data_IF_575166502620
#
_entry.id   IF_575166502620
#
_cell.length_a   1.000
_cell.length_b   1.000
_cell.length_c   1.000
_cell.angle_alpha   90.00
_cell.angle_beta   90.00
_cell.angle_gamma   90.00
#
_symmetry.space_group_name_H-M   'P 1'
#
loop_
_entity.id
_entity.type
_entity.pdbx_description
1 polymer ?
#
# COMPACT_ATOMS: atom_id res chain seq x y z
N UNK A 1 15.64 46.39 -19.98
CA UNK A 1 14.20 45.17 -19.18
C UNK A 1 12.82 46.20 -19.46
N UNK A 2 12.19 45.52 -20.63
CA UNK A 2 10.67 46.76 -20.62
C UNK A 2 9.93 45.70 -19.69
N UNK A 3 9.20 46.25 -18.92
CA UNK A 3 8.34 46.28 -18.11
C UNK A 3 6.91 46.58 -19.08
N UNK A 4 6.16 45.46 -19.70
CA UNK A 4 5.06 45.40 -20.31
C UNK A 4 4.12 45.53 -19.25
N UNK A 5 3.54 46.35 -18.69
CA UNK A 5 2.04 47.11 -18.43
C UNK A 5 0.92 46.62 -19.33
N UNK A 6 0.27 45.10 -19.17
CA UNK A 6 -0.55 44.62 -19.61
C UNK A 6 -1.70 45.92 -19.58
N UNK A 7 -2.18 46.37 -20.70
CA UNK A 7 -3.34 46.80 -20.57
C UNK A 7 -4.89 46.20 -19.84
N UNK A 8 -5.67 47.01 -19.32
CA UNK A 8 -6.49 45.74 -18.85
C UNK A 8 -7.62 45.14 -19.69
N UNK A 9 -7.55 45.74 -21.00
CA UNK A 9 -7.91 44.10 -22.32
C UNK A 9 -7.06 42.77 -21.63
N UNK A 10 -6.06 42.67 -21.37
CA UNK A 10 -4.62 41.94 -21.66
C UNK A 10 -5.20 40.73 -19.82
N UNK A 11 -5.38 41.75 -18.99
CA UNK A 11 -5.76 41.35 -17.82
C UNK A 11 -7.46 40.61 -17.66
N UNK A 12 -8.43 41.09 -18.81
CA UNK A 12 -9.41 40.48 -18.91
C UNK A 12 -9.36 39.26 -19.40
N UNK A 13 -8.59 39.25 -21.09
CA UNK A 13 -8.53 37.90 -21.43
C UNK A 13 -7.64 36.86 -20.85
N UNK A 14 -6.55 37.21 -19.63
CA UNK A 14 -5.84 36.31 -18.74
C UNK A 14 -6.77 35.88 -18.18
N UNK A 15 -7.76 36.61 -17.02
CA UNK A 15 -8.78 36.04 -16.57
C UNK A 15 -9.71 34.80 -16.84
N UNK A 16 -10.14 35.37 -18.07
CA UNK A 16 -11.29 34.34 -18.69
C UNK A 16 -9.99 33.33 -19.26
N UNK A 17 -9.56 33.06 -20.37
CA UNK A 17 -8.26 32.31 -20.30
C UNK A 17 -8.22 31.08 -18.89
N UNK A 18 -7.77 31.80 -17.65
CA UNK A 18 -7.69 31.00 -16.33
C UNK A 18 -8.60 30.26 -15.93
N UNK A 19 -9.75 30.99 -15.71
CA UNK A 19 -11.59 30.21 -16.51
C UNK A 19 -11.93 29.62 -16.84
N UNK A 20 -11.99 29.00 -18.19
CA UNK A 20 -11.46 28.11 -18.81
C UNK A 20 -10.23 27.17 -19.01
N UNK A 21 -9.37 27.51 -18.74
CA UNK A 21 -7.93 26.04 -18.07
C UNK A 21 -8.51 25.60 -17.02
N UNK A 22 -9.31 26.34 -15.89
CA UNK A 22 -9.89 25.36 -14.83
C UNK A 22 -10.63 24.83 -14.70
N UNK A 23 -11.87 25.35 -15.69
CA UNK A 23 -13.12 24.22 -16.14
C UNK A 23 -12.53 23.20 -16.79
N UNK A 24 -11.56 23.09 -17.47
CA UNK A 24 -11.12 22.14 -18.38
C UNK A 24 -10.42 21.38 -17.60
N UNK A 25 -9.64 21.51 -16.65
CA UNK A 25 -8.43 20.96 -16.55
C UNK A 25 -9.55 20.23 -14.68
N UNK A 26 -10.53 20.78 -14.32
CA UNK A 26 -11.39 20.30 -13.51
C UNK A 26 -12.20 18.92 -14.18
N UNK A 27 -12.99 19.00 -15.50
CA UNK A 27 -13.44 18.13 -16.09
C UNK A 27 -12.51 17.28 -16.38
N UNK A 28 -11.36 17.29 -16.75
CA UNK A 28 -9.88 16.15 -16.95
C UNK A 28 -9.89 15.10 -15.62
N UNK A 29 -10.06 16.19 -14.57
CA UNK A 29 -10.35 15.51 -12.91
C UNK A 29 -10.94 14.45 -12.90
N UNK A 30 -11.99 14.98 -13.26
CA UNK A 30 -13.40 14.20 -13.14
C UNK A 30 -13.51 13.35 -13.84
N UNK A 31 -13.31 13.29 -14.70
CA UNK A 31 -12.71 11.93 -16.09
C UNK A 31 -12.27 10.74 -15.43
N UNK A 32 -11.15 11.75 -15.54
CA UNK A 32 -9.47 10.78 -14.57
C UNK A 32 -10.28 9.57 -13.35
N UNK A 33 -10.84 10.36 -12.58
CA UNK A 33 -11.51 9.71 -11.44
C UNK A 33 -12.23 8.97 -11.60
N UNK A 34 -13.30 9.19 -12.36
CA UNK A 34 -14.38 8.40 -12.63
C UNK A 34 -13.83 7.38 -12.93
N UNK A 35 -12.90 7.01 -14.13
CA UNK A 35 -12.14 6.23 -14.56
C UNK A 35 -11.16 4.82 -13.33
N UNK A 36 -10.88 5.86 -12.60
CA UNK A 36 -10.43 4.90 -11.86
C UNK A 36 -10.96 4.39 -10.95
N UNK A 37 -12.34 4.82 -10.35
CA UNK A 37 -13.60 4.28 -9.45
C UNK A 37 -14.57 3.01 -10.48
N UNK A 38 -14.35 3.56 -11.81
CA UNK A 38 -14.76 2.03 -12.56
C UNK A 38 -14.17 0.89 -12.41
N UNK A 39 -12.84 1.41 -12.44
CA UNK A 39 -11.80 0.32 -12.39
C UNK A 39 -11.90 -0.69 -11.22
N UNK A 40 -11.72 0.42 -9.90
CA UNK A 40 -11.77 -0.28 -8.39
C UNK A 40 -13.33 -1.40 -8.62
N UNK A 41 -14.44 -0.83 -9.20
CA UNK A 41 -15.56 -1.54 -9.05
C UNK A 41 -15.30 -2.44 -9.79
N UNK A 42 -14.88 -2.51 -10.94
CA UNK A 42 -14.73 -3.94 -11.50
C UNK A 42 -14.29 -4.52 -11.17
N UNK A 43 -12.69 -4.32 -10.32
CA UNK A 43 -11.81 -5.41 -9.91
C UNK A 43 -13.02 -5.82 -8.48
N UNK A 44 -13.26 -5.08 -7.72
CA UNK A 44 -14.22 -5.71 -6.59
C UNK A 44 -14.97 -6.71 -7.10
N UNK A 45 -15.20 -6.80 -8.62
CA UNK A 45 -16.50 -7.50 -8.80
C UNK A 45 -15.65 -9.09 -9.24
N UNK A 46 -14.78 -9.12 -9.43
CA UNK A 46 -14.11 -10.27 -9.82
C UNK A 46 -13.17 -11.07 -9.13
N UNK A 47 -12.40 -12.42 -9.37
CA UNK A 47 -12.41 -13.37 -8.06
C UNK A 47 -10.75 -13.12 -7.96
N UNK A 48 -10.54 -12.67 -6.76
CA UNK A 48 -8.80 -11.83 -6.50
C UNK A 48 -7.94 -12.95 -7.41
N UNK A 49 -7.40 -14.24 -7.56
CA UNK A 49 -6.61 -14.98 -8.12
C UNK A 49 -6.75 -14.31 -9.92
N UNK A 50 -7.76 -14.15 -10.21
CA UNK A 50 -7.95 -13.50 -11.77
C UNK A 50 -7.38 -11.79 -11.58
N UNK A 51 -7.37 -11.31 -10.78
CA UNK A 51 -6.80 -9.73 -10.43
C UNK A 51 -5.59 -9.62 -10.05
N UNK A 52 -4.97 -10.71 -9.76
CA UNK A 52 -3.41 -11.15 -8.97
C UNK A 52 -2.74 -12.54 -8.96
N UNK A 53 -2.12 -12.57 -9.66
CA UNK A 53 -1.75 -14.24 -9.92
C UNK A 53 -0.94 -14.53 -8.90
N UNK A 54 -0.32 -13.71 -7.68
CA UNK A 54 0.44 -14.01 -6.65
C UNK A 54 -1.16 -14.59 -5.69
N UNK A 55 -2.48 -14.14 -5.63
CA UNK A 55 -3.40 -14.94 -5.01
C UNK A 55 -3.61 -16.34 -5.27
N UNK A 56 -3.13 -17.05 -6.60
CA UNK A 56 -3.26 -18.28 -6.56
C UNK A 56 -2.27 -19.62 -5.73
N UNK A 57 -1.18 -18.34 -5.15
CA UNK A 57 -0.33 -18.99 -4.42
C UNK A 57 -1.04 -19.26 -2.93
N UNK A 58 -2.03 -18.31 -2.63
CA UNK A 58 -2.67 -18.05 -1.35
C UNK A 58 -3.44 -19.49 -1.04
N UNK A 59 -3.48 -19.75 0.72
CA UNK A 59 -4.49 -21.12 0.68
C UNK A 59 -5.84 -20.86 0.54
N UNK A 60 -6.41 -21.62 -0.21
CA UNK A 60 -8.02 -21.48 -0.89
C UNK A 60 -8.68 -21.73 0.84
N UNK A 61 -8.27 -22.13 1.87
CA UNK A 61 -9.16 -22.07 3.00
C UNK A 61 -9.22 -20.85 3.71
N UNK A 62 -8.36 -19.72 3.45
CA UNK A 62 -8.20 -18.75 3.73
C UNK A 62 -8.91 -17.83 3.65
N UNK A 63 -9.63 -17.88 3.10
CA UNK A 63 -10.91 -16.92 2.32
C UNK A 63 -10.83 -15.40 2.19
N UNK A 64 -9.86 -15.92 1.13
CA UNK A 64 -8.91 -14.38 0.90
C UNK A 64 -9.99 -13.17 0.21
N UNK A 65 -9.91 -11.99 0.58
CA UNK A 65 -10.19 -11.13 -0.51
C UNK A 65 -9.11 -10.02 -0.80
N UNK A 66 -9.45 -8.95 -1.94
CA UNK A 66 -8.40 -8.03 -1.76
C UNK A 66 -9.16 -6.08 -1.99
N UNK A 67 -8.74 -5.55 -1.37
CA UNK A 67 -9.19 -4.04 -1.20
C UNK A 67 -8.71 -3.05 -1.32
N UNK A 68 -9.75 -2.23 -2.68
CA UNK A 68 -7.86 -1.58 -3.40
C UNK A 68 -8.71 0.14 -2.96
N UNK A 69 -7.48 0.76 -3.03
CA UNK A 69 -7.93 2.45 -2.37
C UNK A 69 -7.14 3.28 -3.40
N UNK A 70 -7.69 4.12 -3.42
CA UNK A 70 -6.95 5.30 -4.26
C UNK A 70 -5.92 6.17 -3.26
N UNK A 71 -4.62 6.29 -3.67
CA UNK A 71 -3.51 6.80 -2.80
C UNK A 71 -2.51 8.24 -3.76
N UNK A 72 -1.50 8.38 -3.25
CA UNK A 72 -0.49 9.02 -3.81
C UNK A 72 -0.53 10.61 -3.07
N UNK A 73 0.08 11.33 -3.16
CA UNK A 73 0.37 13.02 -3.24
C UNK A 73 0.01 14.01 -4.05
N UNK A 74 0.20 13.21 -5.57
CA UNK A 74 -0.09 14.34 -6.16
C UNK A 74 -1.71 13.39 -7.28
N UNK A 75 -2.07 14.48 -7.90
CA UNK A 75 -3.22 14.04 -8.75
C UNK A 75 -2.82 13.77 -10.14
N UNK A 76 -2.98 12.73 -10.74
CA UNK A 76 -3.55 11.65 -10.74
C UNK A 76 -3.70 10.72 -9.43
N UNK A 77 -4.41 10.13 -9.05
CA UNK A 77 -4.07 9.32 -8.24
C UNK A 77 -4.04 7.97 -8.12
N UNK A 78 -3.07 7.15 -7.69
CA UNK A 78 -2.18 5.91 -7.76
C UNK A 78 -3.45 4.70 -6.71
N UNK A 79 -3.49 3.69 -7.67
CA UNK A 79 -4.21 2.37 -7.41
C UNK A 79 -3.49 2.08 -6.27
N UNK A 80 -4.14 1.50 -5.02
CA UNK A 80 -2.99 0.55 -4.06
C UNK A 80 -4.05 -0.85 -3.85
N UNK A 81 -3.69 -1.74 -3.23
CA UNK A 81 -4.31 -3.24 -2.74
C UNK A 81 -3.76 -3.50 -1.28
N UNK A 82 -4.40 -3.80 -0.74
CA UNK A 82 -3.91 -5.07 -0.02
C UNK A 82 -5.06 -6.34 0.55
N UNK A 83 -4.27 -7.64 0.52
CA UNK A 83 -4.61 -8.65 1.21
C UNK A 83 -5.83 -8.89 2.42
N UNK A 84 -6.65 -9.60 2.50
CA UNK A 84 -7.52 -9.42 3.99
C UNK A 84 -7.62 -11.18 4.01
N UNK A 85 -8.07 -11.76 4.89
CA UNK A 85 -8.40 -13.07 4.95
C UNK A 85 -9.48 -12.96 5.94
N UNK A 86 -11.10 -13.71 5.65
CA UNK A 86 -12.16 -13.51 6.20
C UNK A 86 -11.74 -14.42 7.65
N UNK A 87 -11.35 -15.84 7.49
CA UNK A 87 -10.60 -16.56 8.28
C UNK A 87 -10.02 -16.24 9.34
N UNK A 88 -10.08 -16.93 10.26
CA UNK A 88 -8.81 -16.41 11.29
C UNK A 88 -7.37 -16.83 10.68
N UNK A 89 -6.58 -16.98 10.56
CA UNK A 89 -4.65 -17.23 10.40
C UNK A 89 -3.99 -17.10 11.57
N UNK A 90 -3.29 -18.02 12.03
CA UNK A 90 -2.48 -18.22 13.00
C UNK A 90 -1.12 -18.12 12.19
N UNK A 91 -0.53 -16.72 12.28
CA UNK A 91 1.09 -17.20 12.04
C UNK A 91 1.77 -18.39 13.03
N UNK A 92 2.26 -19.72 12.23
CA UNK A 92 2.89 -20.40 13.28
C UNK A 92 3.95 -20.39 13.81
N UNK A 93 4.49 -19.20 12.87
CA UNK A 93 5.57 -18.62 13.53
C UNK A 93 5.91 -17.49 14.65
N UNK A 94 4.80 -17.14 14.81
CA UNK A 94 4.48 -15.60 15.38
C UNK A 94 4.65 -16.55 17.05
N UNK A 95 4.88 -17.76 17.66
CA UNK A 95 5.63 -18.01 19.31
C UNK A 95 6.87 -18.49 19.49
N UNK A 96 7.52 -18.23 18.13
CA UNK A 96 8.84 -18.98 17.95
C UNK A 96 10.07 -18.08 17.75
N UNK A 97 10.06 -17.02 18.94
CA UNK A 97 11.31 -16.20 18.71
C UNK A 97 12.56 -17.46 19.23
N UNK A 98 13.62 -18.10 18.02
CA UNK A 98 14.23 -19.16 18.07
C UNK A 98 15.64 -18.76 17.37
N UNK A 99 16.79 -18.99 17.67
CA UNK A 99 17.68 -18.94 16.99
C UNK A 99 17.76 -20.11 16.13
N UNK A 100 17.41 -20.16 15.19
CA UNK A 100 17.08 -21.54 14.00
C UNK A 100 18.71 -22.09 13.75
N UNK A 101 19.91 -21.16 14.25
CA UNK A 101 21.05 -21.00 13.18
C UNK A 101 21.81 -22.13 14.54
N UNK A 102 21.59 -22.53 15.51
CA UNK A 102 22.02 -23.31 16.67
C UNK A 102 21.32 -24.55 17.04
N UNK A 103 21.43 -25.99 16.52
CA UNK A 103 20.89 -26.79 17.16
C UNK A 103 21.00 -27.39 18.01
N UNK A 104 20.20 -26.43 19.41
CA UNK A 104 20.60 -26.72 20.75
C UNK A 104 20.45 -26.68 22.26
N UNK A 105 20.34 -24.81 22.08
CA UNK A 105 19.68 -24.15 22.77
C UNK A 105 18.34 -24.42 23.56
N UNK A 106 17.98 -26.03 24.10
CA UNK A 106 16.87 -25.38 25.03
C UNK A 106 17.09 -24.90 26.36
N UNK A 107 16.28 -23.70 26.43
CA UNK A 107 16.21 -22.36 27.33
C UNK A 107 16.66 -21.42 27.77
N UNK A 108 16.48 -20.20 27.22
CA UNK A 108 17.74 -19.22 28.31
C UNK A 108 17.39 -19.81 29.83
N UNK A 109 17.92 -19.54 31.06
CA UNK A 109 17.96 -18.97 32.35
C UNK A 109 18.50 -17.72 32.52
N UNK A 110 17.41 -17.05 32.80
CA UNK A 110 17.47 -15.89 33.59
C UNK A 110 17.92 -14.31 33.14
N UNK A 111 17.59 -13.23 33.00
CA UNK A 111 18.09 -11.89 32.73
C UNK A 111 19.07 -11.77 32.26
N UNK A 112 20.00 -12.02 31.24
CA UNK A 112 20.63 -11.64 30.55
C UNK A 112 20.69 -11.22 29.03
N UNK A 113 21.58 -9.88 28.57
CA UNK A 113 20.99 -9.13 27.31
C UNK A 113 21.49 -10.00 26.41
N UNK A 114 20.54 -11.11 26.17
CA UNK A 114 20.48 -12.04 24.73
C UNK A 114 20.95 -11.29 23.30
N UNK A 115 21.77 -11.58 22.83
CA UNK A 115 22.47 -11.05 21.82
C UNK A 115 21.58 -11.91 20.48
N UNK A 116 20.64 -11.05 19.76
CA UNK A 116 19.20 -11.22 19.50
C UNK A 116 19.76 -11.41 17.81
N UNK A 117 20.70 -11.06 17.55
CA UNK A 117 21.33 -10.48 16.36
C UNK A 117 21.40 -11.51 15.04
N UNK A 118 21.24 -13.06 15.82
CA UNK A 118 21.26 -14.30 14.90
C UNK A 118 19.54 -14.68 14.63
N UNK A 119 18.80 -14.21 15.66
CA UNK A 119 17.36 -14.64 15.70
C UNK A 119 16.91 -14.09 14.65
N UNK A 120 15.57 -15.30 14.15
CA UNK A 120 14.31 -14.98 12.93
C UNK A 120 13.99 -13.69 13.26
N UNK A 121 14.35 -12.43 12.40
CA UNK A 121 13.51 -10.79 12.73
C UNK A 121 12.25 -11.06 12.07
N UNK A 122 11.57 -10.78 12.43
CA UNK A 122 10.15 -10.66 11.68
C UNK A 122 9.90 -9.13 11.33
N UNK A 123 9.80 -9.37 9.29
CA UNK A 123 9.74 -8.34 8.66
C UNK A 123 8.14 -8.09 8.58
N UNK A 124 7.33 -6.74 9.22
CA UNK A 124 5.74 -6.79 8.84
C UNK A 124 5.55 -5.91 7.01
N UNK A 125 6.00 -6.96 6.05
CA UNK A 125 5.72 -6.44 4.88
C UNK A 125 4.07 -6.18 4.67
N UNK A 126 3.23 -5.73 5.46
CA UNK A 126 1.85 -5.73 5.49
C UNK A 126 0.80 -4.29 4.85
N UNK A 127 2.27 -3.83 4.69
CA UNK A 127 1.77 -2.41 4.00
C UNK A 127 1.00 -2.79 2.63
N UNK A 128 0.16 -1.06 2.30
CA UNK A 128 -1.02 -1.66 1.06
C UNK A 128 0.45 -1.29 -0.12
N UNK A 129 0.44 -2.04 -1.33
CA UNK A 129 1.04 -2.44 -2.22
C UNK A 129 0.16 -1.20 -3.56
N UNK A 130 1.56 -0.87 -4.43
CA UNK A 130 1.18 -0.76 -5.44
C UNK A 130 0.22 -1.58 -6.66
N UNK A 131 -1.37 -1.17 -6.82
CA UNK A 131 -1.93 -2.24 -7.75
C UNK A 131 -1.41 -0.80 -9.33
N UNK A 132 -0.57 -1.89 -10.37
CA UNK A 132 -0.04 -1.45 -11.50
C UNK A 132 -1.05 -1.93 -12.49
N UNK A 133 -1.53 -1.25 -13.17
CA UNK A 133 -2.53 -0.84 -14.23
C UNK A 133 -1.21 -0.57 -15.37
N UNK A 134 -1.37 -1.82 -16.12
CA UNK A 134 -0.18 -0.93 -17.66
C UNK A 134 -1.05 -0.16 -18.50
N UNK A 135 -1.23 1.03 -18.05
CA UNK A 135 -1.94 2.07 -18.97
C UNK A 135 -1.26 3.64 -18.20
N UNK A 136 -0.30 4.31 -18.98
CA UNK A 136 0.63 5.22 -18.21
C UNK A 136 2.17 4.87 -18.05
N UNK A 137 3.40 5.68 -18.50
CA UNK A 137 4.57 5.37 -18.68
C UNK A 137 4.88 5.53 -17.04
N UNK A 138 5.49 4.44 -16.53
CA UNK A 138 6.50 4.31 -15.40
C UNK A 138 7.02 5.13 -14.71
N UNK A 139 6.81 5.68 -13.71
CA UNK A 139 7.57 6.35 -12.40
C UNK A 139 7.49 5.09 -11.53
N UNK A 140 8.66 5.42 -11.06
CA UNK A 140 8.89 3.81 -9.81
C UNK A 140 8.23 4.38 -8.50
N UNK A 141 7.38 3.38 -8.49
CA UNK A 141 6.71 3.44 -7.12
C UNK A 141 7.21 3.59 -5.98
N UNK A 142 7.84 4.72 -5.30
CA UNK A 142 7.94 4.72 -3.54
C UNK A 142 7.38 3.65 -3.11
N UNK A 143 7.61 2.71 -2.62
CA UNK A 143 7.04 1.96 -1.32
C UNK A 143 6.66 2.78 -0.43
N UNK A 144 5.45 2.93 0.00
CA UNK A 144 4.92 3.54 0.87
C UNK A 144 4.77 2.77 2.18
N UNK A 145 5.81 1.99 2.41
CA UNK A 145 5.97 1.06 3.88
C UNK A 145 7.33 1.52 4.48
N UNK A 146 7.84 1.96 5.50
CA UNK A 146 8.72 2.62 6.87
C UNK A 146 9.16 0.68 6.68
N UNK A 147 9.82 0.13 6.87
CA UNK A 147 10.59 -1.03 6.96
C UNK A 147 10.90 -0.75 8.69
N UNK A 148 9.68 -0.52 9.16
CA UNK A 148 9.96 -0.80 10.65
C UNK A 148 10.13 -2.01 11.28
N UNK A 149 11.21 -2.51 11.48
CA UNK A 149 11.59 -3.71 12.80
C UNK A 149 10.49 -3.39 13.90
N UNK A 150 9.73 -4.09 14.12
CA UNK A 150 8.98 -4.39 15.12
C UNK A 150 9.57 -5.28 16.04
N UNK A 151 9.88 -4.97 17.35
CA UNK A 151 10.27 -5.95 18.61
C UNK A 151 9.28 -6.85 18.88
N UNK A 152 9.10 -8.44 18.76
CA UNK A 152 8.45 -9.12 19.28
C UNK A 152 7.56 -9.23 20.59
N UNK A 153 6.95 -9.26 20.42
CA UNK A 153 5.47 -8.74 21.88
C UNK A 153 4.98 -10.28 21.90
N UNK A 154 5.16 -11.01 22.69
CA UNK A 154 4.68 -11.95 23.21
C UNK A 154 3.69 -11.77 24.76
N UNK A 155 2.20 -11.39 24.15
CA UNK A 155 0.90 -11.80 25.30
C UNK A 155 1.10 -13.03 25.20
N UNK A 156 0.92 -13.48 26.78
CA UNK A 156 0.78 -14.95 27.45
C UNK A 156 -0.71 -14.57 27.48
N UNK A 157 -1.31 -15.16 26.57
CA UNK A 157 -2.82 -15.64 26.54
C UNK A 157 -2.71 -16.27 27.62
N UNK A 158 -3.23 -15.86 28.74
CA UNK A 158 -3.53 -16.65 30.10
C UNK A 158 -5.21 -17.75 29.93
N UNK A 159 -4.86 -18.45 29.48
CA UNK A 159 -6.56 -19.40 29.14
C UNK A 159 -6.57 -19.53 30.79
N UNK A 160 -7.88 -19.44 31.06
CA UNK A 160 -8.65 -19.62 32.32
C UNK A 160 -9.80 -21.02 32.04
#
# INVERSE_FOLDING_TARGET
>A
MSSQEGGPADLLQQAAARIIQKASKRYVDREVFRYFKLLIDHCNQRDPQSILKTAELLDAAAGVFIRFRLGGVTFPPNIYYKIFTHRPITDVCASSPKDYTQPGLKKPSGQMQEDRSGWYQRMENNSWRLFYIKVLPIVEPAEIGADKKIDFHYSIEQCG
#
